data_IF_512243294144
#
_entry.id   IF_512243294144
#
_cell.length_a   1.000
_cell.length_b   1.000
_cell.length_c   1.000
_cell.angle_alpha   90.00
_cell.angle_beta   90.00
_cell.angle_gamma   90.00
#
_symmetry.space_group_name_H-M   'P 1'
#
loop_
_entity.id
_entity.type
_entity.pdbx_description
1 polymer ?
#
# COMPACT_ATOMS: atom_id res chain seq x y z
N UNK A 1 -0.01 23.11 28.73
CA UNK A 1 1.21 23.71 29.20
C UNK A 1 2.35 22.99 28.47
N UNK A 2 3.59 24.19 28.19
CA UNK A 2 4.67 23.19 27.12
C UNK A 2 5.60 22.62 28.44
N UNK A 3 6.20 21.79 28.20
CA UNK A 3 6.65 20.41 28.65
C UNK A 3 8.05 20.21 27.94
N UNK A 4 9.38 19.84 28.68
CA UNK A 4 10.26 19.53 27.88
C UNK A 4 10.45 18.36 27.54
N UNK A 5 11.04 18.36 26.25
CA UNK A 5 11.16 17.43 25.17
C UNK A 5 11.99 15.67 25.57
N UNK A 6 13.08 16.07 27.03
CA UNK A 6 13.60 15.11 27.47
C UNK A 6 12.81 14.81 28.71
N UNK A 7 11.31 15.02 29.20
CA UNK A 7 10.42 14.60 30.19
C UNK A 7 10.61 12.74 29.80
N UNK A 8 10.54 12.02 30.81
CA UNK A 8 10.21 10.74 30.78
C UNK A 8 8.94 10.64 30.55
N UNK A 9 7.67 11.39 30.48
CA UNK A 9 6.19 10.85 30.71
C UNK A 9 6.01 11.47 29.16
N UNK A 10 6.87 12.41 28.00
CA UNK A 10 7.25 13.24 26.86
C UNK A 10 7.48 11.95 26.21
N UNK A 11 8.88 11.27 26.71
CA UNK A 11 9.23 10.25 25.70
C UNK A 11 8.45 8.74 25.83
N UNK A 12 7.63 8.25 26.96
CA UNK A 12 6.96 7.20 27.06
C UNK A 12 5.73 7.47 26.38
N UNK A 13 4.85 8.99 26.51
CA UNK A 13 4.05 9.23 25.11
C UNK A 13 4.21 8.80 23.71
N UNK A 14 5.78 9.59 23.36
CA UNK A 14 6.04 9.27 21.78
C UNK A 14 6.36 7.82 21.52
N UNK A 15 6.87 6.93 22.22
CA UNK A 15 7.00 5.57 22.28
C UNK A 15 6.04 4.93 22.10
N UNK A 16 4.93 5.01 22.62
CA UNK A 16 3.58 4.47 22.63
C UNK A 16 2.75 5.04 21.27
N UNK A 17 2.72 6.24 20.93
CA UNK A 17 2.62 6.73 19.71
C UNK A 17 3.25 6.11 18.59
N UNK A 18 4.62 5.87 18.31
CA UNK A 18 5.36 5.54 17.29
C UNK A 18 5.16 3.77 17.64
N UNK A 19 4.84 3.31 18.60
CA UNK A 19 4.46 2.02 18.67
C UNK A 19 2.78 1.30 18.29
N UNK A 20 1.90 1.94 18.53
CA UNK A 20 0.64 2.24 18.11
C UNK A 20 0.64 2.12 15.94
N UNK A 21 1.10 3.53 16.04
CA UNK A 21 1.37 3.76 14.23
C UNK A 21 2.09 2.25 13.56
N UNK A 22 3.38 2.23 14.18
CA UNK A 22 4.33 0.82 13.57
C UNK A 22 3.46 -0.82 13.69
N UNK A 23 2.57 -0.49 14.69
CA UNK A 23 1.25 -2.12 14.88
C UNK A 23 0.21 -1.96 13.53
N UNK A 24 0.23 -0.77 12.89
CA UNK A 24 -0.72 -0.75 11.87
C UNK A 24 -0.16 -0.62 10.40
N UNK A 25 1.11 -0.66 10.46
CA UNK A 25 2.12 -0.92 8.99
C UNK A 25 1.87 -2.44 9.26
N UNK A 26 1.95 -2.81 7.66
CA UNK A 26 1.40 -3.81 6.96
C UNK A 26 2.60 -4.18 5.80
N UNK A 27 3.19 -2.64 5.40
CA UNK A 27 4.27 -2.71 4.78
C UNK A 27 5.27 -1.55 4.67
N UNK A 28 6.38 -2.14 4.07
CA UNK A 28 7.70 -1.56 4.54
C UNK A 28 8.62 -1.73 5.74
N UNK A 29 8.87 -0.51 6.52
CA UNK A 29 9.89 -0.56 7.46
C UNK A 29 9.05 0.42 8.62
N UNK A 30 9.42 -0.08 9.66
CA UNK A 30 9.19 0.55 11.11
C UNK A 30 9.80 1.97 10.83
N UNK A 31 9.06 2.89 11.85
CA UNK A 31 9.34 4.37 12.17
C UNK A 31 10.23 4.33 13.20
N UNK A 32 11.67 4.47 12.74
CA UNK A 32 12.21 5.32 14.84
C UNK A 32 12.31 6.47 15.31
N UNK A 33 11.79 6.84 16.10
CA UNK A 33 12.08 8.52 16.98
C UNK A 33 13.28 8.53 16.33
N UNK A 34 13.40 9.99 15.41
CA UNK A 34 14.45 11.41 15.43
C UNK A 34 14.60 12.51 16.31
N UNK A 35 13.81 13.05 16.22
CA UNK A 35 13.41 13.92 17.37
C UNK A 35 12.32 14.66 17.96
N UNK A 36 11.99 14.63 19.01
CA UNK A 36 10.50 15.70 19.67
C UNK A 36 10.65 16.89 18.84
N UNK A 37 10.04 17.58 18.92
CA UNK A 37 9.67 18.91 18.41
C UNK A 37 8.95 20.10 19.00
N UNK A 38 7.67 19.55 19.74
CA UNK A 38 7.11 20.01 20.24
C UNK A 38 6.46 19.22 21.21
N UNK A 39 6.25 19.65 23.10
CA UNK A 39 5.54 18.88 23.86
C UNK A 39 4.68 19.55 24.47
N UNK A 40 3.66 19.39 24.73
CA UNK A 40 2.19 20.44 25.10
C UNK A 40 1.74 18.93 26.34
N UNK A 41 1.33 19.82 27.33
CA UNK A 41 0.86 18.74 28.55
C UNK A 41 -0.38 19.57 29.13
N UNK A 42 -1.52 19.30 29.07
CA UNK A 42 -3.22 19.48 29.47
C UNK A 42 -3.75 18.19 30.33
N UNK A 43 -3.82 18.76 32.18
CA UNK A 43 -4.35 18.16 32.59
C UNK A 43 -6.20 17.91 32.26
N UNK A 44 -6.82 16.56 32.10
CA UNK A 44 -7.96 16.60 32.47
C UNK A 44 -8.46 15.66 33.55
N UNK A 45 -9.39 16.43 34.55
CA UNK A 45 -9.16 15.32 35.43
C UNK A 45 -7.96 14.56 36.29
N UNK A 46 -7.85 13.32 36.50
CA UNK A 46 -7.26 12.85 36.96
C UNK A 46 -5.88 12.37 35.89
N UNK A 47 -6.01 12.67 34.49
CA UNK A 47 -5.48 12.06 33.30
C UNK A 47 -4.93 13.16 33.34
N UNK A 48 -3.17 12.85 32.17
CA UNK A 48 -2.79 14.13 31.48
C UNK A 48 -2.87 13.92 29.97
N UNK A 49 -2.87 14.47 29.02
CA UNK A 49 -3.25 14.50 28.01
C UNK A 49 -2.31 15.07 26.98
N UNK A 50 -1.00 14.18 26.39
CA UNK A 50 -0.35 15.13 25.84
C UNK A 50 -0.51 15.41 24.34
N UNK A 51 0.21 16.52 23.55
CA UNK A 51 -0.23 16.83 22.52
C UNK A 51 1.07 16.92 22.25
N UNK A 52 2.33 15.78 20.74
CA UNK A 52 3.19 15.94 20.52
C UNK A 52 3.19 15.72 19.07
N UNK A 53 4.43 16.71 18.96
CA UNK A 53 4.79 16.88 17.19
C UNK A 53 6.59 16.76 17.47
N UNK A 54 6.75 15.70 16.60
CA UNK A 54 8.03 14.89 16.10
C UNK A 54 8.61 14.09 15.12
N UNK A 55 9.55 13.74 14.90
CA UNK A 55 10.34 13.48 13.29
C UNK A 55 10.64 11.80 13.38
N UNK A 56 10.43 11.05 13.01
CA UNK A 56 10.48 9.86 12.81
C UNK A 56 11.77 9.27 11.09
N UNK A 57 12.55 8.36 11.16
CA UNK A 57 12.92 8.39 10.28
C UNK A 57 12.83 6.60 9.97
N UNK A 58 13.07 5.68 8.45
CA UNK A 58 13.09 4.65 8.51
C UNK A 58 13.89 3.94 9.16
N UNK A 59 13.55 2.64 9.96
CA UNK A 59 14.38 1.56 10.28
C UNK A 59 14.68 0.46 9.73
N UNK A 60 15.52 -0.05 10.20
CA UNK A 60 15.83 -1.11 9.12
C UNK A 60 15.09 -2.48 9.19
N UNK A 61 13.92 -2.14 10.37
CA UNK A 61 13.01 -3.54 10.94
C UNK A 61 12.03 -3.71 9.77
N UNK A 62 11.46 -4.67 9.49
CA UNK A 62 10.41 -4.83 8.38
C UNK A 62 9.19 -4.56 9.33
N UNK A 63 8.13 -3.99 8.53
CA UNK A 63 6.67 -3.80 9.14
C UNK A 63 5.90 -5.23 9.60
N UNK A 64 5.47 -5.21 10.37
CA UNK A 64 5.16 -6.51 10.83
C UNK A 64 6.07 -7.88 11.48
N UNK A 65 6.94 -7.14 11.79
CA UNK A 65 8.43 -8.07 12.60
C UNK A 65 8.11 -8.05 14.19
N UNK A 66 8.73 -8.97 14.64
CA UNK A 66 8.50 -8.99 15.75
C UNK A 66 9.43 -8.00 16.74
N UNK A 67 10.67 -7.24 16.06
CA UNK A 67 11.47 -6.68 16.83
C UNK A 67 11.26 -5.37 17.10
N UNK A 68 11.65 -4.93 18.43
CA UNK A 68 10.29 -3.06 18.88
C UNK A 68 11.32 -2.47 17.69
N UNK A 69 10.28 -1.23 17.61
CA UNK A 69 11.33 -0.18 16.86
C UNK A 69 12.41 0.72 18.00
N UNK A 70 12.45 0.58 19.25
CA UNK A 70 13.47 1.08 19.86
C UNK A 70 14.42 0.19 19.63
N UNK A 71 14.84 -1.02 19.19
CA UNK A 71 16.18 -1.78 18.94
C UNK A 71 16.20 -1.94 17.35
N UNK A 72 15.96 -0.97 16.56
CA UNK A 72 16.03 -0.79 15.12
C UNK A 72 17.43 0.31 15.06
N UNK A 73 17.87 0.05 13.91
CA UNK A 73 18.55 1.08 13.93
C UNK A 73 18.16 1.88 12.71
N UNK A 74 18.56 3.26 12.29
CA UNK A 74 18.27 3.40 11.52
C UNK A 74 18.74 3.07 9.72
N UNK A 75 17.80 3.50 8.69
CA UNK A 75 18.56 2.68 7.70
C UNK A 75 19.18 3.87 7.44
N UNK A 76 21.06 3.41 6.44
CA UNK A 76 22.25 4.24 6.22
C UNK A 76 21.35 4.80 5.19
N UNK A 77 22.39 5.96 5.18
CA UNK A 77 21.89 7.32 4.15
C UNK A 77 22.95 6.55 3.47
N UNK A 78 23.51 6.23 2.25
CA UNK A 78 24.07 5.59 1.35
C UNK A 78 23.76 6.19 -0.23
N UNK A 79 25.08 6.57 -0.15
CA UNK A 79 25.97 7.88 -1.17
C UNK A 79 24.80 7.30 -2.73
N UNK A 80 24.12 6.05 -2.99
CA UNK A 80 23.91 5.95 -4.19
C UNK A 80 22.58 6.37 -4.69
N UNK A 81 22.05 6.78 -3.79
CA UNK A 81 20.65 6.61 -4.12
C UNK A 81 19.58 8.08 -3.67
N UNK A 82 20.41 9.50 -4.87
CA UNK A 82 19.67 10.75 -4.54
C UNK A 82 18.08 10.64 -4.47
N UNK A 83 16.79 9.74 -4.78
CA UNK A 83 16.05 9.85 -4.26
C UNK A 83 15.65 9.84 -2.65
N UNK A 84 16.51 8.67 -2.42
CA UNK A 84 15.86 8.36 -0.23
C UNK A 84 17.00 9.74 0.66
N UNK A 85 16.92 10.91 0.13
CA UNK A 85 17.89 11.80 1.09
C UNK A 85 16.27 12.33 2.04
N UNK A 86 16.81 11.97 3.19
CA UNK A 86 15.81 12.98 4.47
C UNK A 86 14.30 12.41 4.27
N UNK A 87 13.97 11.12 4.34
CA UNK A 87 12.04 11.35 4.67
C UNK A 87 12.13 11.53 6.29
N UNK A 88 12.11 12.75 6.67
CA UNK A 88 12.28 12.57 8.11
C UNK A 88 10.57 12.76 7.99
N UNK A 89 9.98 11.88 8.70
CA UNK A 89 8.27 11.93 9.12
C UNK A 89 8.01 12.80 10.05
N UNK A 90 7.07 13.77 9.56
CA UNK A 90 6.31 14.74 10.57
C UNK A 90 5.61 14.09 11.04
N UNK A 91 5.42 13.44 12.51
CA UNK A 91 4.32 13.03 13.59
C UNK A 91 4.12 13.64 14.06
N UNK A 92 2.39 13.40 14.21
CA UNK A 92 1.15 14.34 15.41
C UNK A 92 0.56 13.31 16.19
N UNK A 93 0.88 13.64 17.51
CA UNK A 93 0.15 12.12 18.31
C UNK A 93 -0.71 13.26 19.30
N UNK A 94 -2.03 12.76 19.56
CA UNK A 94 -2.73 13.01 21.21
C UNK A 94 -2.23 11.92 22.15
N UNK A 95 -1.89 11.60 23.21
CA UNK A 95 -1.20 10.72 23.79
C UNK A 95 -2.28 10.82 25.74
N UNK A 96 -2.89 10.12 25.72
CA UNK A 96 -3.50 10.08 27.44
C UNK A 96 -2.44 9.40 28.33
N UNK A 97 -1.76 9.56 29.37
CA UNK A 97 -1.57 8.77 30.32
C UNK A 97 -2.82 8.65 31.77
N UNK A 98 -2.70 7.52 31.55
CA UNK A 98 -3.87 7.17 32.72
C UNK A 98 -2.73 7.40 34.15
N UNK A 99 -4.22 7.27 35.38
CA UNK A 99 -3.54 7.40 36.66
C UNK A 99 -3.02 5.73 37.05
N UNK A 100 -2.95 5.07 36.55
CA UNK A 100 -2.58 3.66 36.56
C UNK A 100 -1.17 3.65 35.72
N UNK A 101 -0.24 4.49 35.09
CA UNK A 101 0.82 4.68 34.29
C UNK A 101 0.15 3.80 32.89
N UNK A 102 -0.47 3.86 32.42
CA UNK A 102 -0.81 2.96 31.13
C UNK A 102 -0.83 4.17 30.20
N UNK A 103 -0.16 4.50 29.26
CA UNK A 103 -0.24 5.26 28.54
C UNK A 103 -0.83 4.86 27.42
N UNK A 104 -2.24 5.49 26.47
CA UNK A 104 -3.07 5.27 25.73
C UNK A 104 -2.56 6.40 24.11
N UNK A 105 -2.71 5.82 22.97
CA UNK A 105 -2.85 6.78 22.05
C UNK A 105 -3.70 6.60 20.82
N UNK A 106 -4.28 7.74 21.13
CA UNK A 106 -5.85 7.87 20.43
C UNK A 106 -5.52 7.39 19.09
N UNK A 107 -4.71 8.92 19.04
CA UNK A 107 -4.01 9.50 17.20
C UNK A 107 -2.67 9.42 16.77
N UNK A 108 -2.34 8.37 16.62
CA UNK A 108 -0.67 8.62 15.75
C UNK A 108 -1.49 8.55 14.50
N UNK A 109 -0.49 9.90 14.01
CA UNK A 109 -0.73 10.43 12.22
C UNK A 109 1.02 10.61 11.89
N UNK A 110 1.36 10.42 10.79
CA UNK A 110 2.66 10.81 10.51
C UNK A 110 2.60 11.51 9.03
N UNK A 111 2.31 12.48 8.83
CA UNK A 111 2.38 13.17 7.65
C UNK A 111 3.57 12.40 6.46
N UNK A 112 3.01 12.16 5.65
CA UNK A 112 4.22 11.65 3.89
C UNK A 112 4.52 10.45 4.65
N UNK A 113 3.56 9.34 4.90
CA UNK A 113 3.66 8.30 5.34
C UNK A 113 3.03 7.23 4.34
N UNK A 114 3.34 6.37 3.66
CA UNK A 114 1.95 5.86 3.28
C UNK A 114 1.16 5.16 4.00
N UNK A 115 0.13 5.44 3.67
CA UNK A 115 -1.45 4.78 4.33
C UNK A 115 -2.21 3.73 3.34
N UNK A 116 -2.45 2.61 3.85
CA UNK A 116 -3.35 1.80 3.47
C UNK A 116 -4.74 2.18 3.17
N UNK A 117 -5.24 2.08 1.83
CA UNK A 117 -6.38 2.33 1.02
C UNK A 117 -7.16 0.87 1.24
N UNK A 118 -8.25 0.74 1.51
CA UNK A 118 -9.31 -0.12 0.71
C UNK A 118 -9.51 -0.18 -0.69
N UNK A 119 -9.57 -1.48 -1.29
CA UNK A 119 -9.19 -1.83 -2.97
C UNK A 119 -10.33 -1.27 -3.59
N UNK A 120 -11.85 -0.60 -2.70
CA UNK A 120 -13.08 -0.47 -2.76
C UNK A 120 -12.50 1.24 -3.30
N UNK A 121 -11.70 2.02 -2.56
CA UNK A 121 -11.99 3.51 -2.36
C UNK A 121 -12.81 4.31 -3.79
N UNK A 122 -12.97 5.56 -3.45
CA UNK A 122 -13.47 6.11 -4.63
C UNK A 122 -11.59 6.85 -4.93
N UNK A 123 -10.96 6.94 -4.00
CA UNK A 123 -9.59 7.84 -3.75
C UNK A 123 -9.00 7.27 -4.77
N UNK A 124 -8.94 5.67 -5.82
CA UNK A 124 -8.53 4.87 -6.32
C UNK A 124 -9.21 5.10 -7.85
N UNK A 125 -10.07 5.44 -8.21
CA UNK A 125 -10.88 5.52 -9.48
C UNK A 125 -9.58 5.86 -10.10
N UNK A 126 -9.54 7.71 -10.36
CA UNK A 126 -8.41 8.22 -11.36
C UNK A 126 -6.80 7.00 -11.23
N UNK A 127 -6.32 7.46 -10.15
CA UNK A 127 -4.74 6.43 -10.42
C UNK A 127 -5.51 4.89 -11.17
N UNK A 128 -6.18 4.04 -10.78
CA UNK A 128 -6.59 2.52 -11.36
C UNK A 128 -6.71 2.75 -12.69
N UNK A 129 -7.48 3.79 -12.98
CA UNK A 129 -8.25 4.03 -14.83
C UNK A 129 -7.12 4.60 -15.31
N UNK A 130 -6.17 5.39 -14.51
CA UNK A 130 -4.67 5.82 -15.83
C UNK A 130 -3.63 4.93 -15.80
N UNK A 131 -3.66 3.71 -14.64
CA UNK A 131 -2.57 2.59 -14.86
C UNK A 131 -3.16 1.61 -15.45
N UNK A 132 -4.72 1.36 -15.70
CA UNK A 132 -5.02 0.63 -16.80
C UNK A 132 -4.97 1.15 -18.15
N UNK A 133 -5.17 2.44 -18.50
CA UNK A 133 -5.19 2.53 -19.56
C UNK A 133 -3.60 2.88 -20.39
N UNK A 134 -2.53 3.36 -18.87
CA UNK A 134 -1.23 3.51 -19.55
C UNK A 134 -0.40 1.91 -19.99
N UNK A 135 -1.23 0.59 -18.95
CA UNK A 135 -0.53 -0.74 -19.39
C UNK A 135 -1.38 -0.86 -20.87
N UNK A 136 -2.92 -0.67 -21.30
CA UNK A 136 -3.26 -1.04 -22.79
C UNK A 136 -2.69 -0.27 -23.61
N UNK A 137 -2.04 0.94 -23.35
CA UNK A 137 -1.39 1.76 -24.30
C UNK A 137 0.17 0.94 -24.54
N UNK A 138 0.88 0.27 -23.71
CA UNK A 138 1.98 -0.01 -23.94
C UNK A 138 2.31 -1.68 -24.18
N UNK A 139 1.23 -2.33 -23.59
CA UNK A 139 1.10 -3.79 -23.64
C UNK A 139 1.05 -4.27 -25.22
N UNK A 140 1.89 -5.61 -25.53
CA UNK A 140 1.65 -5.74 -27.09
C UNK A 140 0.39 -7.14 -27.39
N UNK A 141 -0.26 -6.66 -26.16
CA UNK A 141 -1.61 -7.71 -26.28
C UNK A 141 -2.28 -6.79 -27.79
N UNK A 142 -3.09 -7.76 -28.46
CA UNK A 142 -4.28 -7.32 -29.49
C UNK A 142 -5.32 -6.75 -28.94
N UNK A 143 -5.83 -7.14 -27.76
CA UNK A 143 -7.15 -6.78 -26.81
C UNK A 143 -6.80 -5.74 -25.75
N UNK A 144 -7.86 -4.76 -25.38
CA UNK A 144 -7.57 -4.23 -24.40
C UNK A 144 -8.01 -5.10 -22.95
N UNK A 145 -7.39 -4.57 -21.69
CA UNK A 145 -7.51 -5.15 -20.27
C UNK A 145 -8.32 -4.15 -19.53
N UNK A 146 -9.04 -5.22 -18.98
CA UNK A 146 -9.92 -3.98 -17.56
C UNK A 146 -9.73 -4.08 -16.39
N UNK A 147 -10.05 -3.40 -15.39
CA UNK A 147 -9.24 -3.77 -14.27
C UNK A 147 -10.52 -5.30 -13.42
N UNK A 148 -9.71 -6.06 -12.99
CA UNK A 148 -10.34 -7.31 -12.51
C UNK A 148 -10.79 -7.19 -10.74
N UNK A 149 -9.45 -6.56 -10.12
CA UNK A 149 -9.10 -6.56 -8.48
C UNK A 149 -7.93 -5.69 -8.43
N UNK A 150 -8.18 -5.06 -7.40
CA UNK A 150 -7.19 -4.59 -6.38
C UNK A 150 -6.96 -5.41 -4.99
N UNK A 151 -5.26 -5.74 -5.18
CA UNK A 151 -5.12 -6.43 -4.07
C UNK A 151 -4.36 -5.79 -2.96
N UNK A 152 -3.76 -4.82 -3.36
CA UNK A 152 -3.06 -3.63 -2.50
C UNK A 152 -3.15 -2.49 -2.36
N UNK A 153 -3.34 -1.30 -1.88
CA UNK A 153 -3.27 0.21 -2.38
C UNK A 153 -2.57 0.90 -1.47
N UNK A 154 -1.77 2.00 -1.48
CA UNK A 154 -1.26 2.70 -0.24
C UNK A 154 -1.13 3.84 -1.04
N UNK A 155 -1.44 5.04 -0.40
CA UNK A 155 -1.79 6.44 -0.49
C UNK A 155 -0.62 7.31 0.15
N UNK A 156 -0.37 8.44 -0.54
CA UNK A 156 1.13 8.90 0.52
C UNK A 156 1.41 10.48 0.49
N UNK A 157 0.97 11.02 1.36
CA UNK A 157 0.89 12.70 0.78
C UNK A 157 2.43 13.54 0.68
N UNK A 158 2.56 13.50 -0.92
CA UNK A 158 4.18 14.31 -1.03
C UNK A 158 3.39 16.07 -1.69
N UNK A 159 4.00 16.13 -2.42
CA UNK A 159 3.66 17.32 -2.97
C UNK A 159 2.44 16.99 -4.03
N UNK A 160 2.23 16.65 -3.31
CA UNK A 160 0.71 15.72 -4.19
C UNK A 160 0.16 14.82 -3.51
N UNK A 161 -0.12 13.80 -4.21
CA UNK A 161 -0.33 12.01 -3.90
C UNK A 161 0.28 11.21 -4.61
N UNK A 162 0.93 10.53 -4.20
CA UNK A 162 1.55 8.74 -4.53
C UNK A 162 0.94 7.74 -4.06
N UNK A 163 0.12 7.54 -5.43
CA UNK A 163 -0.51 5.95 -4.77
C UNK A 163 0.55 4.63 -5.03
N UNK A 164 0.83 3.54 -4.56
CA UNK A 164 1.78 2.45 -5.07
C UNK A 164 0.07 1.56 -4.84
N UNK A 165 0.02 0.63 -5.94
CA UNK A 165 -1.18 -0.04 -7.06
C UNK A 165 -0.82 -1.37 -6.82
N UNK A 166 -1.35 -2.55 -6.32
CA UNK A 166 -1.34 -4.17 -6.88
C UNK A 166 -2.22 -4.22 -7.50
N UNK A 167 -2.60 -4.65 -8.59
CA UNK A 167 -4.06 -4.90 -8.95
C UNK A 167 -3.66 -5.84 -10.19
N UNK A 168 -5.27 -6.83 -10.60
CA UNK A 168 -5.03 -7.54 -11.45
C UNK A 168 -6.25 -7.20 -12.31
N UNK A 169 -5.91 -7.17 -13.67
CA UNK A 169 -6.40 -6.86 -14.91
C UNK A 169 -7.02 -8.33 -15.75
N UNK A 170 -7.91 -8.34 -16.54
CA UNK A 170 -8.30 -9.11 -17.63
C UNK A 170 -8.56 -8.73 -18.57
N UNK A 171 -8.31 -9.69 -19.61
CA UNK A 171 -8.83 -9.30 -21.38
C UNK A 171 -10.12 -9.20 -21.28
N UNK A 172 -10.48 -8.04 -22.06
CA UNK A 172 -11.36 -8.16 -23.15
C UNK A 172 -11.80 -8.27 -24.63
N UNK A 173 -13.17 -8.37 -24.68
CA UNK A 173 -13.47 -8.83 -26.01
C UNK A 173 -13.46 -7.58 -27.43
N UNK A 174 -12.58 -6.47 -26.28
CA UNK A 174 -12.44 -5.18 -27.36
C UNK A 174 -11.32 -5.62 -27.92
N UNK A 175 -10.75 -5.39 -29.52
CA UNK A 175 -9.58 -5.58 -29.91
C UNK A 175 -8.88 -3.99 -30.34
N UNK A 176 -7.41 -3.83 -29.88
CA UNK A 176 -6.91 -2.46 -29.84
C UNK A 176 -7.22 -1.82 -31.49
N UNK A 177 -7.46 -2.86 -32.44
CA UNK A 177 -8.08 -2.37 -33.94
C UNK A 177 -9.14 -1.52 -33.59
N UNK A 178 -9.80 -1.78 -33.03
CA UNK A 178 -11.28 -1.19 -32.97
C UNK A 178 -11.31 -0.25 -32.18
N UNK A 179 -10.78 -0.88 -30.87
CA UNK A 179 -10.86 0.41 -29.77
C UNK A 179 -9.71 0.57 -29.16
N UNK A 180 -9.71 2.43 -29.46
CA UNK A 180 -8.25 2.90 -28.51
C UNK A 180 -8.46 2.66 -27.15
N UNK A 181 -9.58 3.45 -26.59
CA UNK A 181 -9.86 3.49 -24.97
C UNK A 181 -10.79 2.05 -24.60
N UNK A 182 -11.08 2.20 -23.45
CA UNK A 182 -12.16 0.75 -22.69
C UNK A 182 -13.21 2.05 -22.67
N UNK A 183 -14.46 1.12 -23.35
CA UNK A 183 -16.04 1.88 -23.31
C UNK A 183 -16.70 0.70 -22.37
N UNK A 184 -17.60 1.14 -22.25
CA UNK A 184 -18.57 -0.08 -21.83
C UNK A 184 -19.25 -1.24 -22.05
N UNK A 185 -18.78 -1.26 -24.10
CA UNK A 185 -18.94 -2.78 -24.40
C UNK A 185 -18.03 -3.58 -24.48
N UNK A 186 -16.28 -3.12 -23.86
CA UNK A 186 -15.41 -3.78 -23.48
C UNK A 186 -15.78 -4.76 -22.60
N UNK A 187 -16.33 -6.13 -22.58
CA UNK A 187 -16.80 -7.36 -21.55
C UNK A 187 -15.39 -8.08 -21.53
N UNK A 188 -15.34 -8.32 -20.20
CA UNK A 188 -14.24 -9.44 -19.55
C UNK A 188 -14.67 -10.63 -21.05
N UNK A 189 -13.56 -10.94 -21.79
CA UNK A 189 -13.45 -12.22 -22.98
C UNK A 189 -13.64 -13.39 -22.13
N UNK A 190 -14.65 -14.16 -21.17
CA UNK A 190 -15.04 -15.41 -20.98
C UNK A 190 -14.64 -16.73 -21.73
N UNK A 191 -14.41 -16.71 -22.68
CA UNK A 191 -13.91 -17.71 -23.95
C UNK A 191 -12.47 -18.02 -23.98
N UNK A 192 -11.81 -16.96 -23.61
CA UNK A 192 -10.24 -16.64 -23.47
C UNK A 192 -9.31 -15.45 -22.51
N UNK A 193 -9.78 -16.28 -21.23
CA UNK A 193 -9.53 -15.58 -20.21
C UNK A 193 -7.88 -15.15 -19.87
N UNK A 194 -7.63 -14.30 -20.28
CA UNK A 194 -6.33 -13.84 -19.88
C UNK A 194 -6.03 -12.83 -19.06
N UNK A 195 -4.84 -12.73 -17.94
CA UNK A 195 -4.89 -12.05 -16.41
C UNK A 195 -3.64 -11.61 -16.66
N UNK A 196 -3.18 -10.05 -15.93
CA UNK A 196 -2.26 -9.65 -16.22
C UNK A 196 -2.18 -8.98 -14.55
N UNK A 197 -1.20 -8.97 -14.06
CA UNK A 197 -0.78 -8.23 -12.52
C UNK A 197 0.55 -7.40 -12.85
N UNK A 198 -0.41 -6.19 -12.67
CA UNK A 198 0.45 -5.48 -12.19
C UNK A 198 0.26 -4.45 -11.08
N UNK A 199 2.49 -3.73 -10.86
CA UNK A 199 2.41 -2.83 -9.40
C UNK A 199 2.59 -1.53 -10.33
N UNK A 200 1.98 -0.87 -10.10
CA UNK A 200 2.21 0.89 -10.65
C UNK A 200 2.01 1.38 -9.23
N UNK A 201 2.72 2.82 -9.38
CA UNK A 201 3.06 4.14 -9.09
C UNK A 201 2.49 5.35 -9.27
N UNK A 202 2.18 5.77 -9.00
CA UNK A 202 1.14 6.89 -9.57
C UNK A 202 0.98 7.93 -8.89
N UNK A 203 1.89 9.20 -9.18
CA UNK A 203 1.29 10.57 -9.04
C UNK A 203 0.65 11.55 -9.50
N UNK A 204 -0.36 12.10 -8.32
CA UNK A 204 -1.04 12.80 -8.58
C UNK A 204 -0.87 14.42 -7.81
N UNK A 205 -1.13 15.47 -8.48
CA UNK A 205 -1.13 16.66 -8.51
C UNK A 205 -2.73 17.27 -8.41
N UNK A 206 -3.61 17.25 -7.48
CA UNK A 206 -4.65 17.60 -8.25
C UNK A 206 -5.11 18.96 -8.46
N UNK A 207 -4.32 19.90 -8.11
CA UNK A 207 -3.88 21.56 -8.63
C UNK A 207 -3.07 21.78 -9.66
N UNK A 208 -2.62 20.72 -10.80
CA UNK A 208 -2.10 20.65 -11.61
C UNK A 208 -3.01 19.89 -12.12
N UNK A 209 -3.56 20.81 -13.79
CA UNK A 209 -4.30 19.86 -14.75
C UNK A 209 -3.61 18.97 -15.95
N UNK A 210 -3.09 18.42 -15.16
CA UNK A 210 -1.87 17.40 -15.96
C UNK A 210 -2.73 16.39 -15.45
N UNK A 211 -2.44 15.14 -16.55
CA UNK A 211 -2.81 13.54 -16.40
C UNK A 211 -1.73 13.37 -15.21
N UNK A 212 -2.29 12.44 -14.82
CA UNK A 212 -1.47 11.26 -13.55
C UNK A 212 -0.12 11.01 -13.97
N UNK A 213 0.74 11.14 -13.46
CA UNK A 213 2.21 10.37 -13.70
C UNK A 213 2.03 8.92 -13.39
N UNK A 214 2.20 8.23 -14.39
CA UNK A 214 2.35 6.53 -14.05
C UNK A 214 3.39 5.81 -14.60
N UNK A 215 3.87 5.23 -13.31
CA UNK A 215 5.24 4.43 -13.70
C UNK A 215 4.40 2.76 -13.65
N UNK A 216 4.51 2.47 -14.75
CA UNK A 216 4.47 0.49 -13.89
C UNK A 216 5.24 0.00 -14.10
N UNK A 217 5.96 -0.34 -12.44
CA UNK A 217 6.98 -1.51 -12.60
C UNK A 217 7.29 -2.70 -12.69
N UNK A 218 5.99 -3.66 -12.68
CA UNK A 218 6.08 -4.93 -13.08
C UNK A 218 4.59 -5.35 -13.72
N UNK A 219 4.36 -5.86 -15.15
CA UNK A 219 3.30 -6.26 -15.25
C UNK A 219 3.65 -7.38 -16.21
N UNK A 220 2.82 -8.66 -15.42
CA UNK A 220 3.36 -10.14 -15.43
C UNK A 220 1.88 -10.73 -16.12
N UNK A 221 1.78 -11.42 -17.49
CA UNK A 221 0.31 -12.17 -17.60
C UNK A 221 0.56 -13.29 -17.89
N UNK A 222 -0.35 -13.44 -17.38
CA UNK A 222 -0.33 -14.93 -17.07
C UNK A 222 -1.84 -15.39 -17.96
N UNK A 223 -1.84 -16.59 -18.65
CA UNK A 223 -2.32 -16.92 -19.18
C UNK A 223 -2.34 -18.20 -18.47
N UNK A 224 -4.12 -18.82 -17.77
CA UNK A 224 -4.25 -19.75 -17.31
C UNK A 224 -4.29 -20.69 -18.26
N UNK A 225 -3.59 -21.92 -17.83
CA UNK A 225 -3.04 -22.98 -18.50
C UNK A 225 -4.49 -23.53 -18.65
N UNK A 226 -4.64 -23.91 -19.44
CA UNK A 226 -5.63 -24.71 -20.20
C UNK A 226 -5.75 -25.70 -19.36
N UNK A 227 -6.63 -25.93 -18.35
CA UNK A 227 -7.01 -27.13 -17.98
C UNK A 227 -7.19 -28.29 -18.70
N UNK A 228 -6.61 -29.21 -19.16
CA UNK A 228 -7.24 -30.31 -20.46
C UNK A 228 -8.03 -31.24 -19.08
N UNK A 229 -9.26 -30.81 -19.30
CA UNK A 229 -10.20 -31.50 -18.81
C UNK A 229 -10.27 -32.58 -19.78
N UNK A 230 -9.84 -33.02 -20.70
CA UNK A 230 -9.46 -34.06 -21.65
C UNK A 230 -9.13 -35.63 -21.39
N UNK A 231 -8.17 -35.31 -20.05
CA UNK A 231 -7.53 -36.63 -20.38
C UNK A 231 -7.97 -37.35 -19.10
N UNK A 232 -9.33 -37.17 -18.39
CA UNK A 232 -9.93 -38.28 -17.24
C UNK A 232 -10.82 -38.88 -18.18
N UNK A 233 -11.42 -38.44 -19.04
CA UNK A 233 -12.59 -39.27 -19.78
C UNK A 233 -11.92 -40.02 -20.38
N UNK A 234 -10.85 -40.57 -20.64
CA UNK A 234 -9.84 -41.54 -21.68
C UNK A 234 -9.71 -42.83 -20.55
N UNK A 235 -9.09 -42.60 -19.55
CA UNK A 235 -8.44 -43.21 -18.61
C UNK A 235 -9.79 -44.25 -17.97
N UNK A 236 -11.19 -43.82 -17.73
CA UNK A 236 -12.41 -44.40 -17.59
C UNK A 236 -12.75 -45.76 -18.31
N UNK A 237 -12.06 -45.82 -19.64
CA UNK A 237 -13.43 -46.69 -20.60
C UNK A 237 -12.23 -47.80 -20.42
N UNK A 238 -11.09 -48.07 -19.79
CA UNK A 238 -10.06 -48.98 -19.94
C UNK A 238 -10.23 -49.95 -19.13
N UNK A 239 -11.03 -50.17 -17.76
CA UNK A 239 -11.09 -50.77 -16.65
C UNK A 239 -12.29 -51.96 -16.85
N UNK A 240 -13.02 -52.16 -18.10
CA UNK A 240 -14.30 -52.95 -17.92
C UNK A 240 -14.14 -54.02 -19.10
N UNK A 241 -13.38 -54.85 -19.45
CA UNK A 241 -13.50 -56.25 -19.76
C UNK A 241 -12.23 -56.69 -19.42
N UNK A 242 -12.37 -57.63 -18.44
CA UNK A 242 -11.74 -58.73 -17.91
C UNK A 242 -12.02 -59.37 -16.34
N UNK A 243 -13.41 -60.24 -16.45
CA UNK A 243 -13.94 -61.03 -15.24
C UNK A 243 -14.82 -61.48 -16.09
N UNK A 244 -14.96 -63.13 -16.43
CA UNK A 244 -16.34 -63.91 -16.58
C UNK A 244 -16.16 -65.01 -17.64
N UNK A 245 -15.62 -66.29 -17.51
CA UNK A 245 -15.66 -67.19 -16.32
C UNK A 245 -14.63 -68.36 -16.47
#
# INVERSE_FOLDING_TARGET
VLVFCDDPSVQKAVTSALHEFNSKLTVGQKLALFEIRVAKKTEDGSDSMYYLEFTSRRSDCPAGGSKNWTDCDYLPTGSQRRFYQKCLKICKSKAVLEKNGYISSEKATCLGCPVEIEGNSEDLKVPLLASVSKFNSISNSTHLFTLNRVSHATRQVVAGFRYKLRFDMKKTTCAKAEHKDLNDLCVPDEDNMEFANCNATVDMAPWRLEQPGVLLAQCENRALPLVRHLLWFAMTKKYIFLTLP
#
